data_IF_983642196106
#
_entry.id   IF_983642196106
#
_cell.length_a   1.000
_cell.length_b   1.000
_cell.length_c   1.000
_cell.angle_alpha   90.00
_cell.angle_beta   90.00
_cell.angle_gamma   90.00
#
_symmetry.space_group_name_H-M   'P 1'
#
loop_
_entity.id
_entity.type
_entity.pdbx_description
1 polymer ?
#
# COMPACT_ATOMS: atom_id res chain seq x y z
N UNK A 1 -37.61 -25.48 28.63
CA UNK A 1 -36.91 -25.44 27.57
C UNK A 1 -35.57 -25.14 27.68
N UNK A 2 -34.75 -25.68 27.27
CA UNK A 2 -33.25 -25.83 27.66
C UNK A 2 -32.68 -25.00 26.19
N UNK A 3 -32.49 -23.75 26.51
CA UNK A 3 -31.76 -23.15 25.18
C UNK A 3 -30.14 -23.42 24.64
N UNK A 4 -30.43 -24.06 23.61
CA UNK A 4 -29.18 -24.98 23.32
C UNK A 4 -27.96 -23.53 22.44
N UNK A 5 -27.21 -23.05 23.60
CA UNK A 5 -26.94 -21.57 22.65
C UNK A 5 -25.26 -22.28 21.94
N UNK A 6 -25.59 -22.49 20.94
CA UNK A 6 -24.62 -23.00 19.71
C UNK A 6 -23.25 -22.05 19.93
N UNK A 7 -22.07 -22.27 20.32
CA UNK A 7 -20.78 -22.02 20.39
C UNK A 7 -20.13 -21.32 19.50
N UNK A 8 -20.25 -20.12 19.01
CA UNK A 8 -19.41 -19.53 18.01
C UNK A 8 -17.79 -19.79 18.14
N UNK A 9 -17.61 -19.74 17.18
CA UNK A 9 -15.82 -20.31 17.05
C UNK A 9 -15.60 -19.22 15.91
N UNK A 10 -14.41 -17.94 16.53
CA UNK A 10 -13.45 -17.20 15.54
C UNK A 10 -12.41 -17.90 14.94
N UNK A 11 -12.38 -18.53 14.43
CA UNK A 11 -10.65 -18.93 13.32
C UNK A 11 -10.01 -17.58 12.80
N UNK A 12 -9.08 -16.81 13.46
CA UNK A 12 -8.32 -15.87 12.71
C UNK A 12 -7.24 -16.45 12.34
N UNK A 13 -7.19 -16.74 10.83
CA UNK A 13 -5.79 -17.15 10.40
C UNK A 13 -5.08 -15.86 9.86
N UNK A 14 -4.26 -15.36 11.16
CA UNK A 14 -3.53 -14.04 10.42
C UNK A 14 -2.18 -14.93 10.07
N UNK A 15 -2.21 -14.61 8.28
CA UNK A 15 -0.69 -14.78 7.37
C UNK A 15 0.46 -13.32 7.66
N UNK A 16 1.22 -13.27 8.60
CA UNK A 16 1.83 -12.28 8.42
C UNK A 16 2.59 -12.21 7.29
N UNK A 17 2.02 -11.76 6.11
CA UNK A 17 2.78 -11.20 4.75
C UNK A 17 3.84 -10.13 5.46
N UNK A 18 5.51 -10.42 5.67
CA UNK A 18 6.54 -9.51 5.81
C UNK A 18 6.59 -9.17 4.50
N UNK A 19 5.92 -7.57 4.28
CA UNK A 19 6.26 -7.27 3.36
C UNK A 19 7.51 -6.83 2.88
N UNK A 20 8.16 -7.38 1.64
CA UNK A 20 9.57 -7.01 1.65
C UNK A 20 9.91 -5.12 1.03
N UNK A 21 10.50 -4.83 2.34
CA UNK A 21 11.18 -3.57 2.54
C UNK A 21 12.28 -3.24 1.64
N UNK A 22 12.26 -2.18 0.58
CA UNK A 22 13.83 -1.60 0.38
C UNK A 22 14.55 -0.20 1.20
N UNK A 23 15.50 -0.61 2.00
CA UNK A 23 15.87 0.35 3.26
C UNK A 23 16.51 1.40 2.37
N UNK A 24 15.87 2.36 1.59
CA UNK A 24 15.93 3.71 1.17
C UNK A 24 15.95 4.44 2.45
N UNK A 25 17.45 4.72 2.65
CA UNK A 25 18.29 6.02 3.22
C UNK A 25 17.59 7.03 2.15
N UNK A 26 16.75 7.92 2.25
CA UNK A 26 16.19 8.75 1.93
C UNK A 26 17.93 10.01 1.59
N UNK A 27 18.99 9.64 0.60
CA UNK A 27 19.99 10.60 0.58
C UNK A 27 18.92 11.92 -0.02
N UNK A 28 19.19 12.63 0.69
CA UNK A 28 19.31 14.32 0.68
C UNK A 28 19.48 15.40 -0.68
N UNK A 29 19.49 14.01 -1.59
CA UNK A 29 20.28 14.69 -3.24
C UNK A 29 19.19 14.50 -4.10
N UNK A 30 17.90 13.67 -3.78
CA UNK A 30 16.46 13.28 -4.79
C UNK A 30 16.13 14.82 -4.60
N UNK A 31 15.37 15.55 -5.51
CA UNK A 31 14.51 16.61 -5.36
C UNK A 31 12.92 16.14 -5.13
N UNK A 32 12.51 16.80 -4.25
CA UNK A 32 11.37 16.35 -3.78
C UNK A 32 10.15 16.07 -4.69
N UNK A 33 10.19 16.40 -5.96
CA UNK A 33 9.11 15.40 -7.11
C UNK A 33 9.90 14.25 -7.24
N UNK A 34 10.93 14.12 -7.57
CA UNK A 34 11.61 12.64 -7.87
C UNK A 34 11.26 11.74 -6.77
N UNK A 35 10.99 12.21 -5.51
CA UNK A 35 11.21 11.38 -4.27
C UNK A 35 9.35 10.86 -4.27
N UNK A 36 8.37 11.96 -4.79
CA UNK A 36 7.28 11.45 -4.81
C UNK A 36 6.85 10.47 -5.61
N UNK A 37 7.47 10.50 -7.17
CA UNK A 37 7.44 9.50 -7.97
C UNK A 37 7.87 8.53 -7.97
N UNK A 38 8.64 8.00 -7.34
CA UNK A 38 9.97 6.89 -6.58
C UNK A 38 8.51 6.34 -5.65
N UNK A 39 7.72 7.34 -4.29
CA UNK A 39 7.13 6.39 -4.30
C UNK A 39 5.78 6.04 -4.37
N UNK A 40 5.58 7.04 -5.55
CA UNK A 40 3.97 6.54 -6.31
C UNK A 40 4.23 5.30 -7.20
N UNK A 41 5.13 5.22 -7.68
CA UNK A 41 5.31 3.80 -8.22
C UNK A 41 5.17 2.29 -8.15
N UNK A 42 5.52 2.15 -6.65
CA UNK A 42 4.94 1.09 -5.42
C UNK A 42 3.64 1.00 -5.82
N UNK A 43 2.50 1.71 -5.17
CA UNK A 43 1.06 1.37 -5.40
C UNK A 43 0.57 1.62 -6.91
N UNK A 44 1.52 2.20 -7.90
CA UNK A 44 0.58 1.78 -9.26
C UNK A 44 1.12 0.65 -9.72
N UNK A 45 2.30 0.29 -9.16
CA UNK A 45 2.83 -1.07 -9.60
C UNK A 45 1.97 -2.33 -9.14
N UNK A 46 1.41 -2.33 -8.19
CA UNK A 46 -0.03 -2.85 -7.89
C UNK A 46 -1.01 -2.57 -8.32
N UNK A 47 -1.72 -1.72 -8.68
CA UNK A 47 -2.69 -1.50 -9.49
C UNK A 47 -2.45 -2.06 -10.74
N UNK A 48 -1.56 -1.73 -11.34
CA UNK A 48 -1.26 -2.71 -12.48
C UNK A 48 -1.54 -3.89 -12.85
N UNK A 49 -0.99 -4.89 -11.57
CA UNK A 49 -0.60 -6.29 -11.52
C UNK A 49 -2.34 -6.55 -11.24
N UNK A 50 -2.84 -5.60 -10.33
CA UNK A 50 -4.10 -5.95 -9.72
C UNK A 50 -5.01 -6.04 -11.11
N UNK A 51 -5.20 -5.06 -12.08
CA UNK A 51 -5.81 -5.03 -13.28
C UNK A 51 -5.74 -5.98 -14.23
N UNK A 52 -3.95 -6.34 -14.77
CA UNK A 52 -4.02 -7.56 -15.13
C UNK A 52 -4.39 -8.81 -14.73
N UNK A 53 -4.24 -9.68 -13.25
CA UNK A 53 -5.21 -10.39 -13.03
C UNK A 53 -6.64 -10.72 -12.97
N UNK A 54 -7.13 -9.16 -12.91
CA UNK A 54 -8.83 -9.20 -13.00
C UNK A 54 -9.42 -9.69 -14.35
N UNK A 55 -8.73 -8.92 -15.01
CA UNK A 55 -9.02 -8.78 -16.49
C UNK A 55 -8.58 -9.94 -17.23
N UNK A 56 -7.64 -10.87 -16.93
CA UNK A 56 -7.02 -11.86 -17.29
C UNK A 56 -8.10 -13.38 -16.45
N UNK A 57 -8.62 -12.70 -15.58
CA UNK A 57 -8.88 -14.10 -14.51
C UNK A 57 -9.97 -14.08 -14.45
N UNK A 58 -10.77 -12.74 -14.21
CA UNK A 58 -11.73 -12.27 -13.75
C UNK A 58 -12.15 -12.04 -11.86
N UNK A 59 -12.76 -11.64 -11.21
CA UNK A 59 -13.15 -11.89 -9.63
C UNK A 59 -13.44 -12.96 -9.33
N UNK A 60 -14.06 -13.93 -9.74
CA UNK A 60 -14.44 -15.31 -9.46
C UNK A 60 -13.58 -16.25 -9.95
N UNK A 61 -12.16 -15.82 -10.00
CA UNK A 61 -11.17 -17.31 -9.99
C UNK A 61 -11.22 -18.46 -9.58
N UNK A 62 -11.82 -19.57 -9.86
CA UNK A 62 -11.68 -20.61 -9.64
C UNK A 62 -10.68 -21.01 -8.65
N UNK A 63 -9.30 -20.54 -9.28
CA UNK A 63 -8.01 -20.77 -8.11
C UNK A 63 -7.75 -19.54 -7.58
N UNK A 64 -7.40 -20.38 -6.22
CA UNK A 64 -7.55 -19.58 -4.97
C UNK A 64 -6.05 -18.17 -4.66
N UNK A 65 -5.09 -18.95 -5.03
CA UNK A 65 -4.42 -18.74 -5.32
C UNK A 65 -4.17 -16.84 -6.05
N UNK A 66 -4.85 -17.04 -7.29
CA UNK A 66 -5.22 -15.77 -7.88
C UNK A 66 -6.11 -15.07 -7.44
N UNK A 67 -6.92 -15.94 -7.01
CA UNK A 67 -8.06 -14.53 -6.20
C UNK A 67 -7.27 -14.35 -5.09
N UNK A 68 -6.53 -14.51 -4.32
CA UNK A 68 -5.61 -14.07 -3.15
C UNK A 68 -4.79 -12.97 -3.65
N UNK A 69 -4.01 -13.31 -5.06
CA UNK A 69 -3.85 -11.98 -5.46
C UNK A 69 -4.18 -11.08 -5.90
N UNK A 70 -5.30 -11.20 -6.72
CA UNK A 70 -6.36 -10.32 -7.22
C UNK A 70 -6.14 -8.64 -5.86
N UNK A 71 -6.94 -9.51 -4.90
CA UNK A 71 -7.39 -9.09 -3.91
C UNK A 71 -5.77 -8.70 -2.61
N UNK A 72 -5.19 -9.07 -2.82
CA UNK A 72 -3.76 -8.74 -1.92
C UNK A 72 -3.40 -7.32 -2.64
N UNK A 73 -2.73 -7.06 -4.16
CA UNK A 73 -2.43 -6.36 -4.83
C UNK A 73 -3.35 -4.91 -4.66
N UNK A 74 -4.69 -5.25 -4.69
CA UNK A 74 -5.34 -3.67 -4.31
C UNK A 74 -5.60 -3.39 -3.29
N UNK A 75 -5.08 -4.62 -1.75
CA UNK A 75 -5.04 -4.28 -0.89
C UNK A 75 -3.49 -3.47 -0.64
N UNK A 76 -2.57 -3.77 -1.27
CA UNK A 76 -1.48 -3.25 -0.82
C UNK A 76 -1.03 -2.07 -1.99
N UNK A 77 -2.14 -1.99 -2.75
CA UNK A 77 -1.99 -0.20 -3.67
C UNK A 77 -2.37 0.77 -2.55
N UNK A 78 -3.95 0.48 -1.94
CA UNK A 78 -4.85 1.08 -1.25
C UNK A 78 -3.94 1.74 0.16
N UNK A 79 -3.31 0.87 1.20
CA UNK A 79 -2.42 0.72 2.16
C UNK A 79 -1.23 1.50 1.83
N UNK A 80 -0.39 1.26 0.74
CA UNK A 80 0.77 2.11 0.62
C UNK A 80 0.45 3.69 0.47
N UNK A 81 -0.89 3.76 -0.32
CA UNK A 81 -1.31 5.18 -0.38
C UNK A 81 -1.62 5.91 0.71
N UNK A 82 -2.09 5.44 1.73
CA UNK A 82 -2.31 5.69 3.09
C UNK A 82 -1.28 6.77 3.98
N UNK A 83 -1.00 7.85 4.07
CA UNK A 83 0.15 8.01 4.98
C UNK A 83 0.33 8.32 5.62
N UNK A 84 0.83 6.60 6.47
CA UNK A 84 1.17 6.14 7.85
C UNK A 84 2.64 5.92 7.83
N UNK A 85 2.76 6.04 9.13
CA UNK A 85 4.27 5.30 9.30
C UNK A 85 4.33 4.38 10.65
N UNK A 86 4.73 3.02 10.52
CA UNK A 86 4.54 2.18 11.69
C UNK A 86 6.01 2.00 12.08
N UNK A 87 6.70 2.14 13.51
CA UNK A 87 7.67 1.90 13.47
C UNK A 87 8.72 3.12 13.12
N UNK A 88 9.54 2.30 12.17
CA UNK A 88 11.15 3.40 11.59
C UNK A 88 10.50 2.97 10.08
N UNK A 89 9.22 2.26 9.49
CA UNK A 89 8.91 2.28 8.20
C UNK A 89 7.81 3.22 7.89
N UNK A 90 7.87 4.01 6.88
CA UNK A 90 7.28 5.31 6.62
C UNK A 90 6.36 4.23 5.00
N UNK A 91 5.04 4.77 4.94
CA UNK A 91 4.23 4.01 4.11
C UNK A 91 4.83 4.81 2.60
N UNK A 92 3.90 4.48 1.51
CA UNK A 92 5.21 5.25 0.27
C UNK A 92 3.67 6.73 0.14
N UNK A 93 2.68 6.44 0.41
CA UNK A 93 1.87 7.70 1.17
C UNK A 93 2.39 8.72 2.16
N UNK A 94 2.99 8.16 2.95
CA UNK A 94 3.69 9.57 3.57
C UNK A 94 5.01 9.94 2.90
N UNK A 95 5.73 9.08 1.81
CA UNK A 95 6.62 9.85 0.90
C UNK A 95 6.14 11.04 0.28
N UNK A 96 5.36 10.30 -0.32
CA UNK A 96 4.17 11.57 -1.07
C UNK A 96 3.85 12.69 -0.57
N UNK A 97 3.02 12.36 0.83
CA UNK A 97 2.63 13.69 1.68
C UNK A 97 3.85 14.48 1.89
N UNK A 98 4.76 14.24 2.04
CA UNK A 98 6.42 14.71 2.90
C UNK A 98 7.20 15.39 1.22
N UNK A 99 6.87 15.14 0.39
CA UNK A 99 7.34 15.66 -0.77
C UNK A 99 6.33 16.53 -1.62
N UNK A 100 5.08 16.49 -1.07
CA UNK A 100 4.74 17.48 -1.80
C UNK A 100 4.48 18.78 -1.03
N UNK A 101 4.35 18.55 0.60
CA UNK A 101 4.50 19.19 1.82
C UNK A 101 6.21 19.78 0.94
N UNK A 102 6.86 19.54 0.80
CA UNK A 102 8.54 20.42 1.12
C UNK A 102 8.26 21.03 -0.59
N UNK A 103 7.92 20.90 -1.65
CA UNK A 103 7.41 21.49 -2.74
C UNK A 103 6.41 22.86 -3.04
N UNK A 104 5.34 22.32 -2.26
CA UNK A 104 4.86 23.70 -1.57
C UNK A 104 5.43 24.98 -0.62
N UNK A 105 6.09 24.36 0.23
CA UNK A 105 7.01 25.43 1.18
C UNK A 105 7.77 25.79 0.16
N UNK A 106 8.15 25.19 -0.46
CA UNK A 106 9.90 25.85 -1.28
C UNK A 106 9.04 27.15 -2.25
N UNK A 107 8.01 26.83 -3.04
CA UNK A 107 6.93 27.35 -3.84
C UNK A 107 7.34 28.91 -2.94
N UNK A 108 6.12 28.88 -1.77
CA UNK A 108 6.57 29.86 -1.42
C UNK A 108 7.36 30.71 -0.59
N UNK A 109 8.50 30.33 -0.60
CA UNK A 109 9.36 31.23 0.02
C UNK A 109 10.31 31.85 -0.99
N UNK A 110 10.50 30.73 -2.24
CA UNK A 110 10.27 31.69 -3.63
C UNK A 110 10.00 32.87 -3.81
N UNK A 111 8.78 32.97 -3.42
CA UNK A 111 7.91 34.07 -3.56
C UNK A 111 7.79 35.58 -2.86
N UNK A 112 8.85 35.50 -1.50
CA UNK A 112 8.50 36.72 -0.66
C UNK A 112 9.95 37.41 -0.87
#
# INVERSE_FOLDING_TARGET
>A
MKKNIRKLQFNINSFYILGGGSFYHFNYDLLPYQRAIIAFLGPLFNIIVFLLLLFQFGIDSENLLISLAIWFNLWLAIVNLIPFKWKEKSSDGLAIWLAIRDIYTNSKMNKS
#
